data_IF_219923596855
#
_entry.id   IF_219923596855
#
_cell.length_a   1.000
_cell.length_b   1.000
_cell.length_c   1.000
_cell.angle_alpha   90.00
_cell.angle_beta   90.00
_cell.angle_gamma   90.00
#
_symmetry.space_group_name_H-M   'P 1'
#
loop_
_entity.id
_entity.type
_entity.pdbx_description
1 polymer ?
#
# COMPACT_ATOMS: atom_id res chain seq x y z
N UNK A 1 -1.71 -11.25 23.38
CA UNK A 1 -3.11 -10.90 22.49
C UNK A 1 -4.29 -11.97 23.12
N UNK A 2 -4.32 -12.47 24.41
CA UNK A 2 -5.38 -12.85 25.32
C UNK A 2 -6.46 -11.98 25.91
N UNK A 3 -5.68 -10.30 26.20
CA UNK A 3 -6.02 -9.41 26.52
C UNK A 3 -7.29 -8.50 25.92
N UNK A 4 -7.17 -9.02 24.66
CA UNK A 4 -8.21 -8.12 23.54
C UNK A 4 -9.12 -9.43 22.59
N UNK A 5 -8.89 -10.88 22.88
CA UNK A 5 -9.75 -11.86 22.12
C UNK A 5 -9.64 -11.50 21.09
N UNK A 6 -8.22 -11.08 19.98
CA UNK A 6 -8.14 -11.33 18.88
C UNK A 6 -7.70 -12.51 18.56
N UNK A 7 -8.19 -13.07 17.23
CA UNK A 7 -7.65 -14.42 17.03
C UNK A 7 -6.10 -14.09 16.36
N UNK A 8 -4.89 -14.68 17.03
CA UNK A 8 -3.43 -14.61 15.98
C UNK A 8 -3.65 -14.66 14.87
N UNK A 9 -4.53 -15.24 13.89
CA UNK A 9 -4.25 -15.66 12.77
C UNK A 9 -4.76 -14.21 11.65
N UNK A 10 -5.46 -13.36 12.20
CA UNK A 10 -5.23 -11.76 11.93
C UNK A 10 -4.20 -11.08 11.83
N UNK A 11 -3.52 -11.12 12.91
CA UNK A 11 -2.01 -11.02 13.31
C UNK A 11 -0.86 -10.98 12.33
N UNK A 12 -1.40 -10.56 10.93
CA UNK A 12 -0.65 -11.24 9.73
C UNK A 12 0.39 -9.51 9.29
N UNK A 13 1.37 -9.12 10.07
CA UNK A 13 2.35 -8.07 9.52
C UNK A 13 3.66 -8.01 8.87
N UNK A 14 3.75 -9.53 8.74
CA UNK A 14 4.32 -10.13 7.36
C UNK A 14 4.18 -9.74 5.77
N UNK A 15 2.54 -9.76 5.92
CA UNK A 15 1.95 -9.62 4.50
C UNK A 15 2.10 -7.81 4.19
N UNK A 16 1.65 -7.29 5.07
CA UNK A 16 2.37 -5.65 5.17
C UNK A 16 3.44 -5.42 4.54
N UNK A 17 4.83 -6.27 5.18
CA UNK A 17 5.96 -6.27 4.98
C UNK A 17 6.50 -6.84 3.54
N UNK A 18 6.12 -7.66 3.29
CA UNK A 18 5.99 -8.21 1.97
C UNK A 18 5.77 -7.33 0.54
N UNK A 19 4.37 -6.54 0.80
CA UNK A 19 3.33 -5.54 -0.27
C UNK A 19 5.05 -4.30 -0.32
N UNK A 20 5.29 -3.74 0.87
CA UNK A 20 6.25 -3.05 1.20
C UNK A 20 7.15 -3.16 0.06
N UNK A 21 7.79 -4.39 0.55
CA UNK A 21 9.58 -4.73 -0.53
C UNK A 21 9.25 -4.63 -1.69
N UNK A 22 7.98 -5.12 -2.19
CA UNK A 22 7.57 -5.61 -3.41
C UNK A 22 7.40 -3.85 -4.04
N UNK A 23 6.20 -2.64 -3.37
CA UNK A 23 6.40 -1.58 -3.66
C UNK A 23 7.31 -0.66 -3.79
N UNK A 24 8.28 -1.03 -2.72
CA UNK A 24 9.95 0.38 -3.29
C UNK A 24 10.89 -0.16 -3.52
N UNK A 25 10.76 -1.35 -4.45
CA UNK A 25 11.70 -2.41 -5.02
C UNK A 25 11.34 -1.92 -6.45
N UNK A 26 9.76 -1.25 -6.61
CA UNK A 26 9.53 -1.62 -7.90
C UNK A 26 10.32 0.15 -8.80
N UNK A 27 10.77 -0.05 -10.09
CA UNK A 27 11.02 1.10 -11.32
C UNK A 27 10.09 2.10 -11.03
N UNK A 28 8.79 2.00 -10.93
CA UNK A 28 7.59 2.95 -10.56
C UNK A 28 7.83 3.68 -9.44
N UNK A 29 8.67 3.24 -8.23
CA UNK A 29 9.24 3.93 -7.18
C UNK A 29 10.21 4.84 -7.41
N UNK A 30 11.43 4.05 -7.74
CA UNK A 30 12.60 4.54 -8.21
C UNK A 30 12.25 5.78 -9.29
N UNK A 31 11.31 5.67 -10.03
CA UNK A 31 10.71 6.79 -10.80
C UNK A 31 10.34 8.15 -10.27
N UNK A 32 9.86 8.06 -8.97
CA UNK A 32 9.03 8.76 -8.57
C UNK A 32 7.96 8.91 -8.42
N UNK A 33 7.28 7.81 -9.01
CA UNK A 33 5.95 8.14 -9.77
C UNK A 33 5.10 7.06 -8.96
N UNK A 34 5.61 7.03 -7.76
CA UNK A 34 4.59 5.92 -6.64
C UNK A 34 4.69 6.81 -5.28
N UNK A 35 3.60 6.90 -4.85
CA UNK A 35 3.42 6.91 -3.20
C UNK A 35 2.46 6.55 -2.38
N UNK A 36 2.97 5.93 -1.43
CA UNK A 36 2.36 4.90 -0.54
C UNK A 36 2.00 4.99 0.65
N UNK A 37 0.91 4.60 1.32
CA UNK A 37 -0.33 4.92 2.90
C UNK A 37 -0.23 3.54 3.29
N UNK A 38 -0.45 3.33 4.33
CA UNK A 38 -0.65 2.01 5.15
C UNK A 38 -1.94 2.54 6.18
N UNK A 39 -2.75 2.26 5.84
CA UNK A 39 -3.89 2.45 6.61
C UNK A 39 -4.39 1.02 7.43
N UNK A 40 -4.15 0.91 8.68
CA UNK A 40 -4.06 0.30 9.55
C UNK A 40 -5.40 -0.41 10.39
N UNK A 41 -6.06 -1.37 10.97
CA UNK A 41 -7.25 -2.06 11.26
C UNK A 41 -7.36 -1.34 12.79
N UNK A 42 -6.63 -0.78 13.53
CA UNK A 42 -6.54 0.17 14.62
C UNK A 42 -6.42 1.83 13.80
N UNK A 43 -7.16 1.82 12.78
CA UNK A 43 -6.91 3.59 11.84
C UNK A 43 -6.05 4.22 12.09
N UNK A 44 -4.67 4.04 12.41
CA UNK A 44 -3.53 4.44 12.49
C UNK A 44 -2.80 4.84 10.45
N UNK A 45 -3.10 6.29 10.15
CA UNK A 45 -2.55 6.12 8.62
C UNK A 45 -1.19 6.79 8.71
N UNK A 46 -0.65 5.91 7.87
CA UNK A 46 0.77 6.31 7.77
C UNK A 46 0.96 6.54 6.14
N UNK A 47 1.56 7.89 6.07
CA UNK A 47 2.61 8.57 4.78
C UNK A 47 3.99 7.64 5.24
N UNK A 48 4.53 7.06 4.05
CA UNK A 48 5.77 6.56 3.35
C UNK A 48 6.49 7.36 2.34
N UNK A 49 7.60 8.16 2.71
CA UNK A 49 8.56 8.87 1.91
C UNK A 49 9.09 7.87 0.90
N UNK A 50 9.12 8.36 -0.27
CA UNK A 50 9.59 6.81 -1.26
C UNK A 50 11.02 6.83 -1.16
N UNK A 51 11.39 7.77 -0.36
CA UNK A 51 12.87 7.59 -0.36
C UNK A 51 13.13 6.37 1.05
N UNK A 52 12.08 5.69 1.59
CA UNK A 52 12.45 4.83 2.42
C UNK A 52 12.97 3.53 2.04
N UNK A 53 14.10 3.37 2.70
CA UNK A 53 14.56 1.68 2.75
C UNK A 53 13.86 0.82 3.81
N UNK A 54 12.72 -0.20 3.26
CA UNK A 54 11.97 -0.46 4.06
C UNK A 54 13.18 -1.87 4.56
N UNK A 55 13.20 -2.13 5.74
CA UNK A 55 13.82 -3.43 6.58
C UNK A 55 13.76 -4.79 5.40
N UNK A 56 14.87 -5.37 4.93
CA UNK A 56 14.67 -7.02 4.26
C UNK A 56 14.00 -7.99 5.19
N UNK A 57 14.64 -7.76 6.52
CA UNK A 57 14.53 -8.97 7.35
C UNK A 57 13.02 -8.66 8.01
N UNK A 58 12.35 -9.34 8.79
CA UNK A 58 10.62 -8.77 9.32
C UNK A 58 11.28 -8.57 10.33
N UNK A 59 11.88 -9.03 11.40
CA UNK A 59 12.49 -8.82 12.53
C UNK A 59 12.74 -7.18 12.70
N UNK A 60 13.80 -6.68 11.88
CA UNK A 60 14.19 -5.27 11.67
C UNK A 60 12.72 -4.22 11.01
N UNK A 61 12.16 -5.05 10.61
CA UNK A 61 10.84 -4.16 9.91
C UNK A 61 10.08 -4.07 11.39
N UNK A 62 9.20 -5.02 12.06
CA UNK A 62 8.89 -5.31 12.89
C UNK A 62 9.23 -4.26 14.09
N UNK A 63 10.31 -4.30 14.47
CA UNK A 63 11.32 -3.29 15.23
C UNK A 63 10.89 -1.47 15.30
N UNK A 64 11.24 -1.56 13.34
CA UNK A 64 10.49 -0.53 12.88
C UNK A 64 9.45 0.30 12.59
N UNK A 65 8.22 -0.20 13.00
CA UNK A 65 6.79 -0.24 13.11
C UNK A 65 6.28 0.40 14.15
N UNK A 66 7.16 -0.47 15.27
CA UNK A 66 7.06 -0.56 16.80
C UNK A 66 7.72 0.99 17.22
N UNK A 67 8.66 1.36 16.68
CA UNK A 67 9.48 2.60 16.49
C UNK A 67 8.60 3.59 16.49
N UNK A 68 7.95 3.75 14.93
CA UNK A 68 7.12 4.57 14.75
C UNK A 68 5.85 4.66 15.22
N UNK A 69 4.84 3.62 15.43
CA UNK A 69 3.36 3.56 16.73
C UNK A 69 3.93 4.24 18.04
N UNK A 70 5.49 4.40 18.52
CA UNK A 70 5.26 4.70 19.68
C UNK A 70 6.05 6.12 19.51
N UNK A 71 6.94 7.47 18.62
CA UNK A 71 7.51 8.11 18.29
C UNK A 71 6.66 9.34 17.04
N UNK A 72 5.42 8.43 16.72
CA UNK A 72 4.94 8.95 15.69
C UNK A 72 5.54 9.39 14.27
N UNK A 73 6.50 9.18 14.02
CA UNK A 73 7.68 9.38 12.94
C UNK A 73 8.93 8.78 13.04
N UNK A 74 9.36 8.52 12.30
CA UNK A 74 10.83 7.95 11.71
C UNK A 74 11.65 8.58 10.97
N UNK A 75 12.96 9.35 11.69
CA UNK A 75 13.68 9.92 10.59
C UNK A 75 14.89 9.49 9.90
N UNK A 76 15.32 10.22 8.97
CA UNK A 76 16.95 9.74 8.92
C UNK A 76 17.80 10.11 9.70
N UNK A 77 18.58 9.13 9.80
CA UNK A 77 19.41 9.02 11.47
C UNK A 77 20.60 10.40 10.91
N UNK A 78 20.69 11.23 9.21
CA UNK A 78 21.59 12.27 9.59
C UNK A 78 20.58 13.52 9.32
N UNK A 79 19.32 13.71 9.35
CA UNK A 79 18.56 14.45 8.64
C UNK A 79 17.19 14.73 9.24
N UNK A 80 16.43 15.89 9.15
CA UNK A 80 15.36 16.35 9.64
C UNK A 80 13.76 15.61 8.44
N UNK A 81 14.50 14.85 6.95
CA UNK A 81 13.67 14.22 6.56
C UNK A 81 12.92 13.33 7.23
N UNK A 82 11.65 13.38 7.19
CA UNK A 82 10.67 12.20 8.36
C UNK A 82 10.57 11.00 6.66
N UNK A 83 10.84 10.07 7.15
CA UNK A 83 10.80 8.72 6.42
C UNK A 83 9.41 8.01 6.25
N UNK A 84 9.01 8.27 7.70
CA UNK A 84 7.88 7.59 7.87
C UNK A 84 6.61 8.29 8.68
N UNK A 85 5.61 8.80 8.84
CA UNK A 85 4.68 9.21 9.69
C UNK A 85 3.69 8.60 9.83
N UNK A 86 3.09 8.91 11.14
CA UNK A 86 1.19 8.89 11.45
C UNK A 86 0.69 9.77 11.11
N UNK A 87 -0.42 10.39 10.11
CA UNK A 87 -1.04 11.43 9.57
C UNK A 87 -2.83 11.02 9.92
N UNK A 88 -3.19 12.15 10.14
CA UNK A 88 -4.95 12.39 10.42
C UNK A 88 -5.54 11.37 9.11
N UNK A 89 -6.65 10.80 9.64
CA UNK A 89 -7.76 9.92 8.24
C UNK A 89 -8.71 11.52 8.55
N UNK A 90 -9.15 11.38 7.24
CA UNK A 90 -9.53 10.60 6.37
C UNK A 90 -7.55 10.68 5.33
N UNK A 91 -7.86 8.77 4.53
CA UNK A 91 -6.57 9.38 3.32
C UNK A 91 -6.74 10.07 2.18
N UNK A 92 -7.90 10.66 1.93
CA UNK A 92 -8.76 11.37 1.00
C UNK A 92 -8.48 12.64 0.81
N UNK A 93 -7.98 13.69 2.15
CA UNK A 93 -7.39 14.91 2.77
C UNK A 93 -5.50 14.89 1.89
N UNK A 94 -5.17 13.25 1.86
CA UNK A 94 -4.02 13.41 1.66
C UNK A 94 -3.40 12.81 -0.10
N UNK A 95 -4.63 12.84 -0.97
CA UNK A 95 -4.22 12.55 -2.57
C UNK A 95 -4.84 13.99 -3.19
N UNK A 96 -3.98 13.80 -4.45
CA UNK A 96 -4.27 14.93 -5.26
C UNK A 96 -5.81 15.14 -5.80
N UNK A 97 -5.74 16.05 -6.22
CA UNK A 97 -6.98 16.86 -6.40
C UNK A 97 -7.51 15.42 -7.59
N UNK A 98 -8.75 15.42 -8.15
CA UNK A 98 -9.40 14.51 -9.39
C UNK A 98 -8.73 13.48 -9.22
N UNK A 99 -7.90 12.66 -8.31
CA UNK A 99 -7.62 11.12 -8.36
C UNK A 99 -8.47 10.25 -8.22
N UNK A 100 -8.82 9.13 -9.11
CA UNK A 100 -9.64 8.58 -9.05
C UNK A 100 -9.15 7.21 -7.77
N UNK A 101 -10.08 6.85 -7.51
CA UNK A 101 -10.12 5.58 -6.02
C UNK A 101 -10.39 4.53 -6.43
N UNK A 102 -9.81 3.13 -6.59
CA UNK A 102 -9.81 2.22 -7.53
C UNK A 102 -9.52 1.35 -6.29
N UNK A 103 -10.53 0.18 -5.81
CA UNK A 103 -10.17 -0.93 -4.94
C UNK A 103 -9.79 -2.06 -5.83
N UNK A 104 -9.07 -3.25 -5.11
CA UNK A 104 -9.01 -4.71 -5.52
C UNK A 104 -9.75 -5.55 -4.63
N UNK A 105 -10.26 -6.78 -5.08
CA UNK A 105 -11.23 -7.49 -4.88
C UNK A 105 -11.10 -8.48 -5.74
N UNK A 106 -11.08 -9.90 -5.27
CA UNK A 106 -10.84 -11.16 -5.78
C UNK A 106 -12.71 -12.00 -6.37
N UNK A 107 -13.22 -11.26 -5.20
CA UNK A 107 -14.67 -11.55 -5.34
C UNK A 107 -15.30 -10.01 -6.19
N UNK A 108 -14.77 -9.46 -7.06
CA UNK A 108 -15.41 -8.83 -8.14
C UNK A 108 -15.40 -9.07 -8.98
N UNK A 109 -16.65 -9.15 -9.29
CA UNK A 109 -17.21 -9.34 -11.51
C UNK A 109 -16.64 -9.00 -12.26
N UNK A 110 -15.85 -7.27 -12.15
CA UNK A 110 -15.12 -6.87 -13.06
C UNK A 110 -13.91 -7.24 -13.09
N UNK A 111 -13.90 -8.48 -13.76
CA UNK A 111 -12.22 -8.99 -14.32
C UNK A 111 -11.54 -8.13 -15.33
N UNK A 112 -10.39 -7.46 -14.65
CA UNK A 112 -9.46 -6.19 -15.65
C UNK A 112 -8.01 -6.89 -16.08
N UNK A 113 -7.29 -6.44 -16.88
CA UNK A 113 -6.01 -6.69 -17.29
C UNK A 113 -5.74 -5.20 -16.18
N UNK A 114 -4.44 -5.47 -15.36
CA UNK A 114 -4.03 -4.44 -14.63
C UNK A 114 -3.82 -3.48 -15.47
N UNK A 115 -2.87 -3.43 -16.93
CA UNK A 115 -3.02 -2.05 -17.50
C UNK A 115 -4.35 -1.48 -18.43
N UNK A 116 -5.63 -1.80 -17.95
CA UNK A 116 -6.31 -0.95 -17.85
C UNK A 116 -6.62 -0.09 -17.02
N UNK A 117 -5.94 -0.48 -15.90
CA UNK A 117 -6.23 0.35 -14.87
C UNK A 117 -5.48 1.93 -14.77
N UNK A 118 -4.64 2.22 -15.84
CA UNK A 118 -3.74 2.92 -15.81
C UNK A 118 -4.30 4.03 -16.74
N UNK A 119 -4.55 5.56 -16.33
CA UNK A 119 -5.25 6.59 -17.07
C UNK A 119 -4.43 7.12 -18.09
N UNK A 120 -5.41 7.15 -19.08
CA UNK A 120 -4.43 7.16 -20.41
C UNK A 120 -3.75 9.02 -20.35
N UNK A 121 -3.92 9.62 -19.67
CA UNK A 121 -3.68 11.36 -19.14
C UNK A 121 -2.97 11.27 -18.05
N UNK A 122 -2.63 12.35 -17.37
CA UNK A 122 -1.82 13.03 -16.49
C UNK A 122 -2.66 12.28 -14.69
N UNK A 123 -3.75 12.19 -15.35
CA UNK A 123 -4.88 11.97 -13.85
C UNK A 123 -3.81 11.03 -12.74
N UNK A 124 -4.29 11.61 -11.50
CA UNK A 124 -3.63 10.88 -10.43
C UNK A 124 -4.38 9.76 -9.99
N UNK A 125 -4.27 8.44 -9.62
CA UNK A 125 -4.65 7.19 -9.44
C UNK A 125 -4.22 6.79 -7.81
N UNK A 126 -5.43 6.29 -7.16
CA UNK A 126 -5.25 5.71 -5.83
C UNK A 126 -5.69 4.14 -5.95
N UNK A 127 -5.12 3.15 -5.47
CA UNK A 127 -5.20 1.75 -6.04
C UNK A 127 -5.47 0.99 -4.68
N UNK A 128 -6.53 1.00 -3.64
CA UNK A 128 -6.63 0.55 -2.66
C UNK A 128 -6.45 -1.19 -2.63
N UNK A 129 -5.40 -1.87 -2.10
CA UNK A 129 -5.25 -2.88 -1.99
C UNK A 129 -4.92 -3.44 -0.16
N UNK A 130 -5.63 -4.51 -0.66
CA UNK A 130 -5.98 -5.31 0.96
C UNK A 130 -4.71 -6.06 1.65
N UNK A 131 -4.19 -5.29 2.52
CA UNK A 131 -2.75 -6.32 3.26
C UNK A 131 -3.08 -7.08 4.34
N UNK A 132 -3.85 -8.21 4.70
CA UNK A 132 -5.28 -8.55 4.88
C UNK A 132 -4.77 -10.08 4.93
N UNK A 133 -5.31 -11.19 6.03
CA UNK A 133 -4.83 -12.72 6.16
C UNK A 133 -6.40 -12.95 5.41
N UNK A 134 -7.57 -12.47 5.32
CA UNK A 134 -8.61 -13.10 5.10
C UNK A 134 -9.46 -11.47 5.21
N UNK A 135 -10.20 -11.52 4.19
CA UNK A 135 -11.39 -10.74 4.53
C UNK A 135 -11.77 -9.59 3.09
N UNK A 136 -12.63 -9.05 2.75
CA UNK A 136 -12.17 -8.15 1.28
C UNK A 136 -12.05 -6.54 2.08
N UNK A 137 -11.43 -5.87 0.78
CA UNK A 137 -11.06 -4.31 1.15
C UNK A 137 -12.68 -3.45 1.18
N UNK A 138 -12.91 -3.09 2.02
CA UNK A 138 -14.69 -2.43 2.20
C UNK A 138 -14.12 -0.95 3.06
N UNK A 139 -14.09 -0.20 1.77
CA UNK A 139 -14.16 1.63 2.08
C UNK A 139 -14.87 2.51 1.07
N UNK A 140 -14.77 3.57 2.23
CA UNK A 140 -15.81 4.50 1.91
C UNK A 140 -15.92 5.28 0.58
N UNK A 141 -14.44 5.20 0.14
CA UNK A 141 -13.57 5.98 -0.29
C UNK A 141 -13.22 5.75 -2.02
N UNK A 142 -13.82 4.39 -1.83
CA UNK A 142 -13.25 4.17 -3.45
C UNK A 142 -14.53 4.14 -4.28
N UNK A 143 -14.54 4.61 -5.52
CA UNK A 143 -15.78 4.63 -6.83
C UNK A 143 -15.87 3.51 -6.97
N UNK A 144 -14.86 2.62 -7.39
CA UNK A 144 -15.37 0.77 -8.24
C UNK A 144 -14.39 0.22 -7.79
N UNK A 145 -14.51 -1.06 -8.22
CA UNK A 145 -13.15 -2.32 -7.13
C UNK A 145 -13.60 -3.33 -8.76
N UNK A 146 -12.26 -3.64 -8.57
CA UNK A 146 -11.68 -4.62 -10.20
C UNK A 146 -11.16 -5.66 -9.51
N UNK A 147 -11.10 -6.74 -9.86
CA UNK A 147 -10.31 -8.02 -9.99
C UNK A 147 -9.52 -8.29 -10.67
N UNK A 148 -8.06 -8.44 -11.11
CA UNK A 148 -7.06 -7.99 -11.79
C UNK A 148 -6.37 -9.82 -12.03
N UNK A 149 -6.95 -10.83 -11.58
CA UNK A 149 -6.79 -12.12 -11.84
C UNK A 149 -7.98 -13.03 -11.61
N UNK A 150 -8.07 -14.34 -12.42
CA UNK A 150 -9.05 -15.36 -12.06
C UNK A 150 -8.77 -16.10 -11.04
N UNK A 151 -7.53 -15.99 -10.19
CA UNK A 151 -6.62 -16.76 -8.91
C UNK A 151 -6.54 -15.75 -7.92
N UNK A 152 -6.86 -16.07 -6.84
CA UNK A 152 -6.80 -15.47 -5.50
C UNK A 152 -5.35 -15.21 -5.90
N UNK A 153 -4.93 -14.06 -5.28
CA UNK A 153 -3.54 -13.17 -5.31
C UNK A 153 -2.66 -12.87 -3.93
N UNK A 154 -1.69 -13.11 -3.52
CA UNK A 154 -1.35 -12.05 -2.60
C UNK A 154 -1.16 -11.21 -2.56
N UNK A 155 -1.44 -10.30 -1.46
CA UNK A 155 -1.07 -8.80 -1.36
C UNK A 155 -0.08 -8.03 -2.21
N UNK A 156 0.92 -8.41 -1.96
CA UNK A 156 2.53 -8.68 -2.75
C UNK A 156 2.60 -9.05 -3.93
N UNK A 157 1.37 -9.58 -4.51
CA UNK A 157 2.23 -9.97 -5.76
C UNK A 157 0.96 -9.18 -6.58
N UNK A 158 0.00 -8.54 -6.05
CA UNK A 158 -0.79 -7.57 -6.06
C UNK A 158 -0.51 -6.32 -6.49
N UNK A 159 0.66 -5.97 -5.60
CA UNK A 159 1.05 -4.56 -5.68
C UNK A 159 2.18 -4.95 -7.11
N UNK A 160 3.17 -5.79 -6.87
CA UNK A 160 3.92 -5.80 -8.10
C UNK A 160 3.24 -6.22 -9.57
N UNK A 161 2.26 -6.81 -9.55
CA UNK A 161 1.62 -7.01 -11.36
C UNK A 161 0.90 -5.02 -11.45
N UNK A 162 0.61 -5.09 -10.21
CA UNK A 162 0.11 -3.40 -10.90
C UNK A 162 1.40 -2.58 -10.94
N UNK A 163 2.21 -2.53 -10.05
CA UNK A 163 3.59 -1.76 -10.30
C UNK A 163 4.10 -2.21 -11.96
N UNK A 164 4.13 -3.54 -12.44
CA UNK A 164 4.71 -3.62 -13.17
C UNK A 164 3.79 -2.99 -15.03
N UNK A 165 2.60 -2.95 -14.67
CA UNK A 165 1.31 -2.36 -15.51
C UNK A 165 1.49 -1.31 -15.71
N UNK A 166 1.66 -0.16 -14.55
CA UNK A 166 2.32 0.84 -14.92
C UNK A 166 3.50 1.36 -15.28
N UNK A 167 4.37 0.61 -14.92
CA UNK A 167 5.53 0.95 -15.49
C UNK A 167 5.36 0.75 -17.50
N UNK A 168 5.08 -0.16 -17.49
CA UNK A 168 4.63 -0.64 -19.10
C UNK A 168 4.17 0.43 -19.46
N UNK A 169 2.96 0.93 -19.21
CA UNK A 169 2.01 1.73 -20.13
C UNK A 169 2.71 3.05 -19.99
N UNK A 170 3.69 3.41 -18.80
CA UNK A 170 4.88 4.33 -18.93
C UNK A 170 6.16 4.42 -19.19
N UNK A 171 6.38 3.45 -20.21
CA UNK A 171 7.41 3.43 -20.41
C UNK A 171 9.12 3.46 -19.71
N UNK A 172 8.97 2.77 -18.30
CA UNK A 172 9.57 2.91 -17.21
C UNK A 172 10.36 1.51 -17.47
N UNK A 173 11.56 1.36 -17.92
CA UNK A 173 12.36 0.27 -17.77
C UNK A 173 13.88 0.10 -17.03
#
# INVERSE_FOLDING_TARGET
MRKHKKDPAFCRPDITHQCLLMLFDSPLNRAGLLQVYIHTEKNALIEINPQTRIPRTFKRFSGLMVQLLHKMCIRAGSGSIKLMKIIKNPVTDWLPVGCKKIGTSFHCSKLVCPRQLVPEGDEPIAIVIGAMAHGAVEVDYTEESFSISEYPLSAALTCSKICSAFEEAWGIH
#
